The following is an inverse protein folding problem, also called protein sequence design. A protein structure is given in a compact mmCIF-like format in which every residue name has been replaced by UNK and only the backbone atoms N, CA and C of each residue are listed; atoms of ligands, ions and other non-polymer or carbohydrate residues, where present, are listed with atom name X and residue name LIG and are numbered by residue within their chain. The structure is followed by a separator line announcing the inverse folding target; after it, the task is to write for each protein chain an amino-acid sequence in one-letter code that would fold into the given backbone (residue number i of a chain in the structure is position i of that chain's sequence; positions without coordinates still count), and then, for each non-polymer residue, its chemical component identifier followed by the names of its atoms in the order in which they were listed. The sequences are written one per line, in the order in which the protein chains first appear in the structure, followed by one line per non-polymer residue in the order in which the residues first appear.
data_IF_410901171904
#
_entry.id   IF_410901171904
#
_cell.length_a   1.000
_cell.length_b   1.000
_cell.length_c   1.000
_cell.angle_alpha   90.00
_cell.angle_beta   90.00
_cell.angle_gamma   90.00
#
_symmetry.space_group_name_H-M   'P 1'
#
loop_
_entity.id
_entity.type
_entity.pdbx_description
1 polymer ?
#
# COMPACT_ATOMS: atom_id res chain seq x y z
N UNK A 1 14.77 -5.89 13.59
CA UNK A 1 15.02 -4.77 13.09
C UNK A 1 13.26 -4.20 12.74
N UNK A 2 13.01 -2.68 13.31
CA UNK A 2 12.07 -2.43 13.68
C UNK A 2 11.21 -2.35 12.55
N UNK A 3 10.12 -2.56 12.81
CA UNK A 3 8.80 -3.13 12.02
C UNK A 3 8.89 -1.47 10.97
N UNK A 4 8.83 -0.40 10.81
CA UNK A 4 9.26 0.95 10.31
C UNK A 4 9.86 0.45 9.28
N UNK A 5 11.50 0.00 9.28
CA UNK A 5 12.27 -0.34 8.33
C UNK A 5 11.76 -1.56 7.30
N UNK A 6 11.53 -2.22 8.39
CA UNK A 6 10.81 -3.52 7.27
C UNK A 6 9.60 -3.18 6.12
N UNK A 7 8.78 -2.51 6.61
CA UNK A 7 7.67 -2.13 5.87
C UNK A 7 8.32 -1.47 4.29
N UNK A 8 9.40 0.03 5.34
CA UNK A 8 10.26 0.78 4.07
C UNK A 8 10.84 0.14 3.46
N UNK A 9 11.07 -1.02 3.35
CA UNK A 9 11.73 -1.77 2.29
C UNK A 9 10.86 -2.70 1.51
N UNK A 10 9.91 -3.39 2.18
CA UNK A 10 8.81 -3.89 1.13
C UNK A 10 8.03 -2.46 0.14
N UNK A 11 8.36 -1.35 0.82
CA UNK A 11 7.56 -0.02 0.02
C UNK A 11 8.89 0.21 -1.41
N UNK A 12 10.13 0.17 -0.57
CA UNK A 12 11.51 0.59 -2.12
C UNK A 12 11.50 -1.24 -2.68
N UNK A 13 10.88 -1.98 -2.42
CA UNK A 13 11.10 -3.17 -3.63
C UNK A 13 9.94 -3.23 -4.15
N UNK A 14 8.56 -2.70 -3.67
CA UNK A 14 7.79 -2.04 -4.67
C UNK A 14 7.58 -1.17 -5.82
N UNK A 15 8.63 0.11 -5.47
CA UNK A 15 9.48 1.05 -6.27
C UNK A 15 9.87 0.65 -7.35
N UNK A 16 10.70 -0.78 -6.94
CA UNK A 16 11.83 -1.26 -7.94
C UNK A 16 11.34 -2.38 -8.47
N UNK A 17 10.16 -2.67 -8.43
CA UNK A 17 8.89 -3.32 -8.88
C UNK A 17 8.49 -3.11 -10.22
N UNK A 18 7.77 -1.66 -9.84
CA UNK A 18 6.89 -0.85 -11.33
C UNK A 18 8.42 -0.50 -12.25
N UNK A 19 9.08 -0.32 -12.26
CA UNK A 19 10.55 0.09 -12.78
C UNK A 19 10.60 -1.41 -13.37
N UNK A 20 11.02 -2.43 -13.12
CA UNK A 20 10.85 -3.87 -13.73
C UNK A 20 9.81 -4.00 -14.88
N UNK A 21 8.89 -4.36 -13.85
CA UNK A 21 7.52 -3.99 -15.11
C UNK A 21 7.73 -2.80 -16.33
N UNK A 22 7.47 -1.80 -15.90
CA UNK A 22 7.64 -1.35 -17.35
C UNK A 22 8.97 -1.18 -18.36
N UNK A 23 10.21 -1.71 -18.01
CA UNK A 23 11.29 -2.46 -18.43
C UNK A 23 10.82 -3.69 -19.22
N UNK A 24 10.36 -4.67 -18.45
CA UNK A 24 9.48 -6.08 -18.90
C UNK A 24 8.63 -5.61 -20.38
N UNK A 25 7.76 -4.85 -19.73
CA UNK A 25 6.88 -4.11 -21.13
C UNK A 25 7.56 -3.44 -22.54
N UNK A 26 8.69 -2.59 -22.09
CA UNK A 26 9.37 -2.33 -23.37
C UNK A 26 10.15 -3.31 -23.79
N UNK A 27 10.74 -4.43 -23.33
CA UNK A 27 11.83 -5.46 -24.09
C UNK A 27 10.39 -6.34 -24.85
N UNK A 28 9.37 -6.46 -24.28
CA UNK A 28 8.66 -7.68 -24.74
C UNK A 28 8.02 -6.72 -26.15
N UNK A 29 7.71 -5.32 -25.66
CA UNK A 29 6.88 -4.60 -27.17
C UNK A 29 7.97 -4.75 -27.93
N UNK A 30 9.25 -4.81 -27.89
CA UNK A 30 10.46 -4.44 -29.05
C UNK A 30 10.77 -6.00 -29.59
N UNK A 31 10.26 -6.88 -28.76
CA UNK A 31 10.50 -8.41 -29.48
C UNK A 31 9.71 -8.61 -29.90
N UNK A 32 8.32 -8.29 -29.70
CA UNK A 32 6.80 -8.44 -30.40
C UNK A 32 7.27 -7.75 -31.87
N UNK A 33 7.59 -6.41 -31.83
CA UNK A 33 7.30 -5.48 -32.81
C UNK A 33 8.91 -6.20 -34.23
N UNK A 34 10.27 -6.91 -32.92
CA UNK A 34 11.28 -7.62 -33.92
C UNK A 34 10.49 -9.16 -34.77
N UNK A 35 9.63 -9.54 -34.42
CA UNK A 35 8.95 -10.84 -34.47
C UNK A 35 8.33 -10.24 -35.67
N UNK A 36 7.47 -9.25 -35.73
CA UNK A 36 6.08 -8.79 -36.92
C UNK A 36 7.54 -8.45 -38.24
N UNK A 37 8.49 -7.23 -37.83
CA UNK A 37 9.44 -6.38 -39.29
C UNK A 37 9.72 -8.10 -39.49
N UNK A 38 10.74 -9.07 -38.86
CA UNK A 38 11.23 -10.25 -39.24
C UNK A 38 10.44 -10.88 -40.47
N UNK A 39 8.93 -11.11 -40.17
CA UNK A 39 7.97 -11.62 -40.60
C UNK A 39 8.31 -13.42 -40.27
N UNK A 40 9.11 -13.54 -39.12
CA UNK A 40 9.30 -14.96 -38.61
C UNK A 40 8.26 -15.87 -38.44
N UNK A 41 6.87 -15.29 -38.47
CA UNK A 41 5.63 -16.49 -38.31
C UNK A 41 4.71 -15.43 -38.88
N UNK A 42 3.89 -15.66 -40.03
CA UNK A 42 2.44 -15.62 -40.33
C UNK A 42 1.58 -15.51 -39.77
N UNK A 43 1.82 -14.97 -38.87
CA UNK A 43 0.72 -14.91 -37.87
C UNK A 43 0.12 -13.16 -37.65
N UNK A 44 -1.01 -12.95 -37.64
CA UNK A 44 -2.04 -11.43 -36.90
C UNK A 44 -0.45 -11.10 -36.11
N UNK A 45 -0.13 -9.58 -36.48
CA UNK A 45 0.61 -8.66 -35.66
C UNK A 45 0.37 -8.83 -34.18
N UNK A 46 -1.23 -8.68 -34.34
CA UNK A 46 -1.86 -8.28 -32.76
C UNK A 46 -1.95 -9.72 -32.13
N UNK A 47 -1.86 -10.59 -32.62
CA UNK A 47 -1.60 -12.11 -31.38
C UNK A 47 -0.42 -12.04 -30.30
N UNK A 48 0.81 -11.37 -31.48
CA UNK A 48 1.95 -10.67 -30.30
C UNK A 48 1.98 -10.27 -29.69
N UNK A 49 0.95 -8.98 -29.52
CA UNK A 49 0.78 -7.62 -28.91
C UNK A 49 0.20 -8.51 -27.87
N UNK A 50 -1.30 -8.91 -27.91
CA UNK A 50 -1.52 -9.45 -26.71
C UNK A 50 -0.98 -10.83 -25.79
N UNK A 51 -0.39 -11.86 -25.92
CA UNK A 51 0.84 -12.44 -25.84
C UNK A 51 1.30 -11.63 -24.82
N UNK A 52 2.28 -10.57 -25.20
CA UNK A 52 2.99 -9.50 -24.35
C UNK A 52 1.61 -8.88 -23.53
N UNK A 53 0.83 -8.60 -23.40
CA UNK A 53 0.32 -7.81 -22.55
C UNK A 53 -0.36 -9.60 -21.60
N UNK A 54 -1.21 -9.69 -22.03
CA UNK A 54 -1.15 -11.26 -20.96
C UNK A 54 -0.04 -11.62 -20.26
N UNK A 55 1.37 -11.68 -20.41
CA UNK A 55 2.64 -12.06 -19.33
C UNK A 55 2.65 -10.84 -18.48
N UNK A 56 2.54 -9.46 -18.95
CA UNK A 56 2.83 -8.37 -18.29
C UNK A 56 1.47 -8.63 -16.95
N UNK A 57 0.28 -8.67 -17.58
CA UNK A 57 -1.03 -8.47 -16.73
C UNK A 57 -0.66 -9.94 -15.46
N UNK A 58 -0.15 -10.83 -16.00
CA UNK A 58 0.07 -11.91 -14.89
C UNK A 58 1.66 -11.60 -14.20
N UNK A 59 2.40 -11.23 -14.58
CA UNK A 59 3.24 -10.39 -13.60
C UNK A 59 2.63 -9.71 -12.65
N UNK A 60 1.69 -8.76 -12.94
CA UNK A 60 1.32 -7.62 -12.15
C UNK A 60 0.22 -8.19 -11.12
N UNK A 61 -0.51 -9.13 -11.17
CA UNK A 61 -1.21 -9.83 -10.58
C UNK A 61 -0.48 -10.34 -9.34
N UNK A 62 0.50 -11.74 -10.32
CA UNK A 62 1.10 -11.95 -9.00
C UNK A 62 2.09 -11.66 -8.15
N UNK A 63 2.12 -10.06 -8.40
CA UNK A 63 3.14 -9.11 -7.44
C UNK A 63 2.00 -8.15 -6.57
N UNK A 64 1.41 -7.52 -6.63
CA UNK A 64 0.16 -7.30 -5.89
C UNK A 64 1.12 -6.93 -4.40
N UNK A 65 1.63 -6.16 -3.82
CA UNK A 65 1.79 -6.05 -2.60
C UNK A 65 1.28 -4.79 -1.47
N UNK A 66 0.37 -4.99 -2.39
CA UNK A 66 -0.96 -3.95 -1.76
C UNK A 66 -1.96 -4.63 -1.11
N UNK A 67 -3.32 -4.52 -0.28
CA UNK A 67 -4.10 -4.92 0.34
C UNK A 67 -5.16 -4.96 -0.62
N UNK A 68 -5.84 -5.95 -0.70
CA UNK A 68 -7.30 -6.29 -1.23
C UNK A 68 -8.18 -4.51 -0.87
N UNK A 69 -7.90 -4.00 -0.07
CA UNK A 69 -8.53 -2.66 0.22
C UNK A 69 -7.70 -1.18 -0.04
N UNK A 70 -6.56 -1.55 -0.68
CA UNK A 70 -5.56 0.06 -0.84
C UNK A 70 -6.55 0.78 -1.86
N UNK A 71 -7.91 0.67 -2.52
CA UNK A 71 -8.31 1.03 -3.31
C UNK A 71 -9.26 1.95 -3.14
N UNK A 72 -9.82 1.54 -1.63
CA UNK A 72 -10.83 2.16 -1.01
C UNK A 72 -10.51 2.92 -0.09
N UNK A 73 -9.10 2.57 0.31
CA UNK A 73 -7.99 3.59 1.22
C UNK A 73 -7.51 4.57 0.42
N UNK A 74 -7.53 4.52 -0.97
CA UNK A 74 -6.73 5.74 -1.44
C UNK A 74 -7.93 7.02 -1.62
N UNK A 75 -9.26 5.89 -2.17
CA UNK A 75 -10.74 6.69 -2.22
C UNK A 75 -10.97 7.14 -1.15
N UNK A 76 -10.57 6.79 0.04
CA UNK A 76 -10.69 7.38 1.17
C UNK A 76 -10.29 8.49 1.29
N UNK A 77 -8.46 8.82 1.78
CA UNK A 77 -7.56 9.82 2.20
C UNK A 77 -8.25 10.70 0.80
N UNK A 78 -8.71 10.40 -0.72
CA UNK A 78 -8.87 11.44 -1.54
C UNK A 78 -10.01 12.07 -1.02
N UNK A 79 -11.09 12.06 -0.15
CA UNK A 79 -12.06 12.65 0.39
C UNK A 79 -12.02 13.28 1.45
N UNK A 80 -11.37 12.20 2.78
CA UNK A 80 -10.89 13.51 3.66
C UNK A 80 -9.77 13.18 4.27
N UNK A 81 -8.62 13.55 3.51
CA UNK A 81 -7.17 13.17 4.33
C UNK A 81 -6.22 13.71 3.10
N UNK A 82 -6.20 14.94 2.16
CA UNK A 82 -5.61 14.61 0.93
C UNK A 82 -4.43 15.22 1.59
N UNK A 83 -3.70 15.47 1.77
CA UNK A 83 -1.87 15.47 2.61
C UNK A 83 -1.31 14.56 2.58
N UNK A 84 -1.98 13.40 3.58
CA UNK A 84 -1.95 12.28 3.55
C UNK A 84 -1.69 11.40 2.23
N UNK A 85 -2.76 11.43 2.06
CA UNK A 85 -2.55 10.91 -0.13
C UNK A 85 -1.27 11.22 -0.48
N UNK A 86 -0.89 12.50 -0.33
CA UNK A 86 0.44 13.08 -1.08
C UNK A 86 1.58 12.54 -0.47
N UNK A 87 1.60 11.66 0.46
CA UNK A 87 3.18 11.31 0.78
C UNK A 87 2.87 9.41 0.46
N UNK A 88 2.92 8.77 -0.56
CA UNK A 88 2.77 7.26 -1.22
C UNK A 88 3.62 6.53 -0.02
N UNK A 89 4.58 6.60 0.78
CA UNK A 89 5.37 5.55 1.35
C UNK A 89 4.54 5.59 2.76
N UNK A 90 3.98 6.86 3.51
CA UNK A 90 2.47 7.10 4.52
C UNK A 90 1.34 6.16 3.98
N UNK A 91 0.98 6.27 2.90
CA UNK A 91 -0.14 5.71 2.49
C UNK A 91 0.16 4.06 2.27
N UNK A 92 1.62 3.87 2.02
CA UNK A 92 1.67 2.46 1.69
C UNK A 92 1.36 1.56 3.26
N UNK A 93 2.32 2.29 3.91
CA UNK A 93 2.55 2.19 5.45
C UNK A 93 1.06 2.13 6.38
N UNK A 94 0.23 2.99 5.99
CA UNK A 94 -1.50 2.92 6.57
C UNK A 94 -1.79 1.78 5.99
N UNK A 95 -1.73 1.35 5.02
CA UNK A 95 -2.40 -0.15 3.94
C UNK A 95 -1.70 -0.94 4.71
N UNK A 96 -0.59 -1.32 4.98
CA UNK A 96 0.32 -2.51 5.58
C UNK A 96 -0.25 -2.56 7.21
N UNK A 97 -0.41 -1.50 7.89
CA UNK A 97 -0.70 -1.46 9.52
C UNK A 97 -2.37 -1.84 9.17
N UNK A 98 -3.45 -1.81 7.84
CA UNK A 98 -4.47 -1.98 7.84
C UNK A 98 -5.02 -3.49 8.05
N UNK A 99 -3.67 -3.99 6.97
CA UNK A 99 -3.77 -5.34 6.66
C UNK A 99 -3.81 -6.09 7.66
N UNK A 100 -2.30 -5.86 8.50
CA UNK A 100 -1.70 -6.88 9.76
C UNK A 100 -2.06 -6.40 11.23
N UNK A 101 -2.80 -5.39 11.42
CA UNK A 101 -2.78 -4.93 13.09
C UNK A 101 -4.62 -4.83 12.85
N UNK A 102 -5.26 -4.15 11.96
CA UNK A 102 -6.21 -3.89 11.85
C UNK A 102 -7.20 -4.69 10.69
N UNK A 103 -7.12 -5.99 10.30
CA UNK A 103 -7.59 -6.47 9.19
C UNK A 103 -9.09 -6.55 8.90
N UNK A 104 -9.59 -7.71 9.92
CA UNK A 104 -11.23 -7.80 10.51
C UNK A 104 -11.84 -5.95 10.62
N UNK A 105 -11.39 -5.09 10.75
CA UNK A 105 -11.80 -3.96 11.13
C UNK A 105 -11.91 -3.24 10.18
N UNK A 106 -10.75 -2.68 10.00
CA UNK A 106 -10.57 -2.27 8.26
C UNK A 106 -11.30 -3.04 7.41
N UNK A 107 -11.67 -4.00 7.20
CA UNK A 107 -12.51 -4.77 6.25
C UNK A 107 -14.09 -4.60 6.36
N UNK A 108 -14.48 -4.31 7.66
CA UNK A 108 -15.50 -4.44 8.07
C UNK A 108 -15.98 -2.51 7.45
N UNK A 109 -15.14 -1.82 8.13
CA UNK A 109 -15.55 -0.57 8.16
C UNK A 109 -15.24 -0.26 6.25
N UNK A 110 -14.81 -0.47 5.75
CA UNK A 110 -14.79 -0.17 4.51
C UNK A 110 -16.12 -0.77 3.46
N UNK A 111 -16.47 -1.83 3.90
CA UNK A 111 -17.48 -2.49 3.35
C UNK A 111 -18.64 -1.94 3.46
N UNK A 112 -18.69 -1.00 5.00
CA UNK A 112 -19.84 -0.34 5.39
C UNK A 112 -19.99 1.12 4.35
N UNK A 113 -18.94 1.79 4.46
CA UNK A 113 -18.71 2.58 3.92
C UNK A 113 -19.09 2.60 2.74
N UNK A 114 -19.20 1.29 1.69
CA UNK A 114 -19.89 1.37 0.03
C UNK A 114 -21.25 0.83 0.23
N UNK A 115 -21.78 0.27 1.78
CA UNK A 115 -23.57 0.49 1.70
C UNK A 115 -23.66 1.94 1.16
N UNK A 116 -25.14 1.83 0.41
CA UNK A 116 -25.70 3.18 0.85
C UNK A 116 -26.54 3.69 2.10
N UNK A 117 -26.13 3.34 3.40
CA UNK A 117 -26.99 4.03 4.10
C UNK A 117 -26.25 5.16 4.81
N UNK A 118 -26.74 6.26 4.77
CA UNK A 118 -25.94 7.40 5.09
C UNK A 118 -25.14 7.48 6.80
N UNK A 119 -26.43 7.00 7.48
CA UNK A 119 -26.39 7.30 9.36
C UNK A 119 -25.00 6.09 9.67
N UNK A 120 -24.58 5.18 8.87
CA UNK A 120 -23.97 3.87 9.47
C UNK A 120 -22.55 5.14 8.96
N UNK A 121 -22.11 5.65 7.59
CA UNK A 121 -21.63 6.10 7.05
C UNK A 121 -20.42 7.39 7.82
N UNK A 122 -21.34 7.89 8.91
CA UNK A 122 -20.91 9.11 9.85
C UNK A 122 -19.69 8.14 10.87
N UNK A 123 -20.51 7.07 11.51
CA UNK A 123 -19.23 6.30 11.96
C UNK A 123 -18.41 5.61 12.05
N UNK A 124 -18.67 4.93 10.66
CA UNK A 124 -17.19 4.43 10.11
C UNK A 124 -16.29 5.43 9.38
N UNK A 125 -16.84 6.35 8.85
CA UNK A 125 -15.93 7.19 8.93
C UNK A 125 -15.11 7.80 9.84
N UNK A 126 -15.38 8.18 10.99
CA UNK A 126 -15.00 8.77 12.08
C UNK A 126 -13.78 7.66 12.73
N UNK A 127 -14.62 6.41 12.95
CA UNK A 127 -13.63 5.29 13.15
C UNK A 127 -12.86 5.26 12.64
N UNK A 128 -12.58 4.75 11.19
CA UNK A 128 -11.39 4.61 10.05
C UNK A 128 -10.98 6.32 10.16
N UNK A 129 -10.66 7.06 10.20
CA UNK A 129 -9.83 8.42 10.26
C UNK A 129 -9.41 8.61 11.58
N UNK A 130 -10.03 7.85 12.67
CA UNK A 130 -9.18 7.99 14.04
C UNK A 130 -8.39 6.79 14.14
N UNK A 131 -8.33 5.40 13.43
CA UNK A 131 -7.24 4.46 13.14
C UNK A 131 -5.92 5.20 12.18
N UNK A 132 -6.48 5.56 11.07
CA UNK A 132 -5.16 6.33 10.50
C UNK A 132 -4.86 7.72 11.03
N UNK A 133 -5.60 8.14 11.77
CA UNK A 133 -4.49 8.79 12.38
C UNK A 133 -3.23 8.68 13.71
N UNK A 134 -4.14 7.59 14.20
CA UNK A 134 -2.97 6.89 15.15
C UNK A 134 -2.01 6.08 14.18
N UNK A 135 -2.12 5.48 13.45
CA UNK A 135 -0.98 4.70 12.64
C UNK A 135 -0.10 6.26 11.86
N UNK A 136 -1.04 7.19 11.23
CA UNK A 136 0.47 8.17 11.39
C UNK A 136 0.44 9.11 12.24
N UNK A 137 0.42 9.28 13.29
CA UNK A 137 1.08 9.64 14.51
C UNK A 137 1.93 8.75 15.13
N UNK A 138 1.78 7.33 15.03
CA UNK A 138 3.24 6.33 14.97
C UNK A 138 3.81 6.51 13.90
N UNK A 139 4.05 6.54 12.56
CA UNK A 139 4.87 7.04 11.57
C UNK A 139 5.43 8.05 11.72
N UNK A 140 5.25 9.50 12.24
CA UNK A 140 6.21 10.58 12.51
C UNK A 140 6.69 10.27 13.85
N UNK A 141 6.34 9.66 14.96
CA UNK A 141 6.95 9.27 15.75
C UNK A 141 8.20 8.17 15.45
N UNK A 142 8.28 7.21 14.60
CA UNK A 142 9.16 6.48 14.10
C UNK A 142 9.90 7.37 13.01
N UNK A 143 9.53 8.43 12.61
CA UNK A 143 10.01 8.98 11.34
C UNK A 143 11.32 10.39 12.33
N UNK A 144 10.65 11.04 12.95
CA UNK A 144 11.23 11.98 13.72
C UNK A 144 12.70 11.68 14.78
N UNK A 145 12.61 10.20 14.94
CA UNK A 145 13.38 9.45 16.47
C UNK A 145 14.53 9.11 15.56
N UNK A 146 15.19 9.60 14.95
CA UNK A 146 17.08 9.25 14.52
C UNK A 146 17.83 8.83 15.47
N UNK A 147 17.63 8.75 16.79
CA UNK A 147 18.24 7.62 17.37
C UNK A 147 17.72 6.48 18.30
N UNK A 148 16.67 5.99 17.82
CA UNK A 148 16.39 4.63 17.76
C UNK A 148 17.22 3.80 17.65
N UNK A 149 18.06 3.28 18.99
CA UNK A 149 19.04 2.34 18.80
C UNK A 149 19.04 0.85 18.60
N UNK A 150 19.77 0.29 18.03
CA UNK A 150 19.01 -0.76 17.62
C UNK A 150 17.99 -2.08 18.00
N UNK A 151 18.08 -2.02 19.44
CA UNK A 151 18.13 -3.24 20.19
C UNK A 151 16.62 -2.91 20.79
N UNK A 152 15.50 -2.48 20.18
CA UNK A 152 13.65 -2.44 20.69
C UNK A 152 13.53 -2.85 19.30
N UNK A 153 12.63 -4.21 19.44
CA UNK A 153 11.63 -4.12 18.64
C UNK A 153 10.41 -3.16 18.83
N UNK A 154 10.23 -1.95 18.06
CA UNK A 154 9.08 -0.55 17.91
C UNK A 154 7.99 -1.22 16.93
N UNK A 155 6.89 -1.89 17.37
CA UNK A 155 5.94 -2.13 17.26
C UNK A 155 4.25 -1.12 17.46
N UNK A 156 3.31 -1.27 16.70
CA UNK A 156 2.20 -0.21 16.52
C UNK A 156 2.13 -0.62 17.82
N UNK A 157 2.05 -2.00 18.68
CA UNK A 157 1.76 -1.94 20.19
C UNK A 157 2.44 -1.90 20.85
N UNK A 158 3.78 -1.74 20.80
CA UNK A 158 4.82 -0.93 21.86
C UNK A 158 4.44 0.87 21.97
N UNK A 159 4.24 1.43 20.88
CA UNK A 159 3.74 2.49 20.56
C UNK A 159 2.47 3.06 21.73
N UNK A 160 1.38 2.11 21.35
CA UNK A 160 0.56 2.65 22.27
C UNK A 160 0.60 2.22 23.92
N UNK A 161 1.39 0.94 24.62
CA UNK A 161 1.64 0.80 25.86
C UNK A 161 2.59 2.12 26.14
N UNK A 162 3.53 2.68 25.03
CA UNK A 162 4.63 4.15 26.03
C UNK A 162 3.71 4.80 26.02
N UNK A 163 2.80 5.45 25.22
CA UNK A 163 1.64 6.37 25.47
C UNK A 163 0.90 6.52 26.78
N UNK A 164 0.39 5.08 27.29
CA UNK A 164 -0.03 4.76 27.69
C UNK A 164 0.43 5.01 29.45
N UNK A 165 1.18 4.29 29.62
CA UNK A 165 2.64 4.22 30.55
C UNK A 165 2.87 5.91 30.58
N UNK A 166 2.96 6.53 29.78
CA UNK A 166 3.51 8.15 29.40
C UNK A 166 2.21 8.83 30.28
N UNK A 167 1.08 9.00 30.16
CA UNK A 167 -0.30 9.65 30.64
C UNK A 167 -0.33 9.10 32.01
N UNK A 168 -0.08 7.61 32.80
CA UNK A 168 -0.02 7.15 33.87
C UNK A 168 0.65 7.88 35.04
N UNK A 169 2.20 8.23 34.08
CA UNK A 169 3.21 9.18 35.03
C UNK A 169 3.17 10.14 35.35
N UNK A 170 2.14 11.24 34.66
CA UNK A 170 1.85 12.65 34.73
C UNK A 170 0.69 12.50 36.14
N UNK A 171 -0.04 11.70 36.78
CA UNK A 171 -0.75 11.34 37.46
C UNK A 171 -0.15 11.48 38.84
#
# INVERSE_FOLDING_TARGET
MSEYYYILSLYKEKQRYVVKVILLSVILLLVASLIVVLDLLRVSPFIWYFIAMGIVLFQMKKMKTESENYDQLVGFLKRYQLETLQNDELVFFIDYQLQHYFERESRELFARLQNKNTTDDVKAISDLQEIIGEITSYYNYLSDDHELKEDIEISLQWYRDSIENRKQNLV
#
